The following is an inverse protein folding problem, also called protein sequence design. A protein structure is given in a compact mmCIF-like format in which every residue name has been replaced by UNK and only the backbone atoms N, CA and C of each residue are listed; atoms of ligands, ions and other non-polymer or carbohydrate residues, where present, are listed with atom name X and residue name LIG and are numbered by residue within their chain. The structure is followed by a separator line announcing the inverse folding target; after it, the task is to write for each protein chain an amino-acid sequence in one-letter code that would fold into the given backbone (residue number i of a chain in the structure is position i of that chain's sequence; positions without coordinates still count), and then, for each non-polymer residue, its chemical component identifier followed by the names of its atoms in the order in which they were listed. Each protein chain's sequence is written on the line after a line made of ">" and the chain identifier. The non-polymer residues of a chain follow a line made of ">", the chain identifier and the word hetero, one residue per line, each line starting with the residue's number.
data_IF_000886375888
#
_entry.id   IF_000886375888
#
_cell.length_a   1.000
_cell.length_b   1.000
_cell.length_c   1.000
_cell.angle_alpha   90.00
_cell.angle_beta   90.00
_cell.angle_gamma   90.00
#
_symmetry.space_group_name_H-M   'P 1'
#
loop_
_entity.id
_entity.type
_entity.pdbx_description
1 polymer ?
#
# COMPACT_ATOMS: atom_id res chain seq x y z
N UNK A 1 -5.49 17.53 12.30
CA UNK A 1 -5.10 15.78 12.43
C UNK A 1 -4.45 15.99 10.63
N UNK A 2 -3.32 14.70 10.71
CA UNK A 2 -3.06 13.89 9.66
C UNK A 2 -3.50 12.50 10.22
N UNK A 3 -4.76 11.58 9.37
CA UNK A 3 -5.12 10.16 9.66
C UNK A 3 -4.53 9.03 8.47
N UNK A 4 -3.90 8.42 8.72
CA UNK A 4 -3.05 6.95 8.19
C UNK A 4 -4.28 6.38 7.92
N UNK A 5 -4.91 6.52 7.23
CA UNK A 5 -6.03 5.39 6.20
C UNK A 5 -5.49 4.15 5.37
N UNK A 6 -6.60 4.04 4.63
CA UNK A 6 -6.17 2.67 3.87
C UNK A 6 -7.05 2.76 2.93
N UNK A 7 -6.28 1.86 1.63
CA UNK A 7 -7.16 1.75 0.27
C UNK A 7 -8.46 0.63 1.16
N UNK A 8 -8.15 -0.01 2.05
CA UNK A 8 -9.50 -1.10 1.86
C UNK A 8 -10.88 -0.60 2.17
N UNK A 9 -10.71 1.16 2.80
CA UNK A 9 -11.98 1.76 3.03
C UNK A 9 -12.91 1.66 1.68
N UNK A 10 -12.16 1.30 0.78
CA UNK A 10 -13.30 1.16 -0.89
C UNK A 10 -14.18 -0.15 -0.51
N UNK A 11 -13.82 -0.87 0.06
CA UNK A 11 -14.39 -2.15 0.35
C UNK A 11 -14.30 -2.97 -1.50
N UNK A 12 -14.77 -4.42 -1.66
CA UNK A 12 -14.90 -4.95 -2.51
C UNK A 12 -15.81 -4.67 -3.95
N UNK A 13 -17.14 -3.91 -3.47
CA UNK A 13 -17.08 -3.32 -4.71
C UNK A 13 -17.10 -2.30 -5.43
N UNK A 14 -15.31 -1.87 -5.50
CA UNK A 14 -14.68 -1.01 -6.01
C UNK A 14 -13.82 -1.85 -6.48
N UNK A 15 -13.51 -1.85 -7.96
CA UNK A 15 -11.75 -2.66 -8.59
C UNK A 15 -11.45 -1.43 -9.25
N UNK A 16 -10.07 -2.06 -9.79
CA UNK A 16 -9.53 -1.56 -10.49
C UNK A 16 -9.11 0.22 -10.41
N UNK A 17 -9.01 1.16 -10.87
CA UNK A 17 -8.35 2.54 -10.57
C UNK A 17 -9.24 2.76 -9.39
N UNK A 18 -8.58 3.29 -8.26
CA UNK A 18 -9.73 3.76 -7.25
C UNK A 18 -9.28 5.21 -7.13
N UNK A 19 -10.64 6.13 -7.36
CA UNK A 19 -10.25 7.99 -6.99
C UNK A 19 -11.04 8.24 -5.42
N UNK A 20 -11.00 9.42 -5.29
CA UNK A 20 -11.33 9.84 -3.49
C UNK A 20 -12.81 9.47 -3.72
N UNK A 21 -13.32 10.34 -5.04
CA UNK A 21 -15.16 10.55 -4.51
C UNK A 21 -15.69 9.09 -4.85
N UNK A 22 -15.13 7.86 -4.71
CA UNK A 22 -15.95 6.78 -4.78
C UNK A 22 -16.38 6.20 -3.23
N UNK A 23 -17.54 5.96 -3.72
CA UNK A 23 -18.36 5.49 -2.51
C UNK A 23 -17.55 4.22 -1.30
N UNK A 24 -17.19 4.77 -0.29
CA UNK A 24 -16.70 3.75 0.83
C UNK A 24 -17.85 3.33 2.01
N UNK A 25 -17.24 2.17 2.84
CA UNK A 25 -17.76 0.96 3.63
C UNK A 25 -18.58 0.44 3.16
N UNK A 26 -18.27 0.16 1.90
CA UNK A 26 -19.27 -0.95 1.32
C UNK A 26 -18.75 -2.02 1.04
N UNK A 27 -19.16 -3.56 1.86
CA UNK A 27 -18.75 -4.64 1.75
C UNK A 27 -17.06 -4.66 1.89
N UNK A 28 -16.36 -4.13 3.00
CA UNK A 28 -15.17 -4.19 3.22
C UNK A 28 -15.32 -5.68 4.20
N UNK A 29 -14.29 -6.45 3.01
CA UNK A 29 -13.29 -7.41 3.81
C UNK A 29 -13.41 -7.71 5.06
N UNK A 30 -12.99 -7.20 5.66
CA UNK A 30 -11.95 -7.54 6.65
C UNK A 30 -12.03 -6.44 8.09
N UNK A 31 -11.55 -6.80 9.47
CA UNK A 31 -11.95 -5.80 10.28
C UNK A 31 -11.20 -4.29 10.03
N UNK A 32 -9.66 -4.60 10.04
CA UNK A 32 -8.99 -3.73 9.53
C UNK A 32 -9.45 -2.39 8.77
N UNK A 33 -9.71 -2.65 7.57
CA UNK A 33 -10.77 -2.10 6.89
C UNK A 33 -11.78 -1.30 7.46
N UNK A 34 -12.66 -2.02 8.25
CA UNK A 34 -13.73 -1.48 8.94
C UNK A 34 -13.31 -0.09 10.02
N UNK A 35 -12.20 -0.75 11.12
CA UNK A 35 -11.86 0.01 11.39
C UNK A 35 -11.31 1.80 10.85
N UNK A 36 -11.10 1.65 9.82
CA UNK A 36 -10.01 2.94 9.44
C UNK A 36 -11.21 3.57 8.66
N UNK A 37 -12.32 2.84 8.45
CA UNK A 37 -13.52 3.39 7.95
C UNK A 37 -14.33 4.56 8.81
N UNK A 38 -14.65 3.20 9.73
CA UNK A 38 -15.22 4.19 11.20
C UNK A 38 -14.67 5.47 11.74
N UNK A 39 -12.94 5.14 11.47
CA UNK A 39 -12.48 6.64 11.96
C UNK A 39 -12.56 7.53 10.54
N UNK A 40 -12.42 7.34 9.71
CA UNK A 40 -12.81 8.61 8.88
C UNK A 40 -14.06 8.62 9.32
N UNK A 41 -15.10 8.56 9.43
CA UNK A 41 -16.57 8.65 9.74
C UNK A 41 -16.72 9.56 10.88
N UNK A 42 -15.81 9.20 12.21
CA UNK A 42 -15.93 10.23 13.49
C UNK A 42 -14.89 11.55 13.27
N UNK A 43 -14.10 11.44 12.11
CA UNK A 43 -12.94 12.67 12.12
C UNK A 43 -13.89 13.39 10.81
N UNK A 44 -14.34 12.96 10.30
CA UNK A 44 -15.34 13.62 9.57
C UNK A 44 -16.11 14.76 10.24
N UNK A 45 -17.23 13.83 11.14
CA UNK A 45 -18.13 13.93 11.89
C UNK A 45 -17.08 15.29 12.70
N UNK A 46 -16.62 15.45 13.54
CA UNK A 46 -15.69 16.18 14.30
C UNK A 46 -15.40 17.49 13.32
N UNK A 47 -14.74 17.35 11.83
CA UNK A 47 -14.42 18.69 11.01
C UNK A 47 -15.37 19.24 10.87
N UNK A 48 -17.01 18.55 10.98
CA UNK A 48 -18.14 19.48 10.83
C UNK A 48 -18.72 20.36 11.99
N UNK A 49 -18.52 19.50 13.40
CA UNK A 49 -18.79 19.68 14.61
C UNK A 49 -17.78 21.08 15.22
N UNK A 50 -16.95 21.28 14.50
CA UNK A 50 -15.53 22.03 14.79
C UNK A 50 -14.67 22.98 13.38
N UNK A 51 -15.55 23.77 13.14
CA UNK A 51 -15.33 24.42 11.61
C UNK A 51 -13.75 24.89 11.57
N UNK A 52 -13.22 25.28 12.65
CA UNK A 52 -11.64 25.72 12.92
C UNK A 52 -10.80 24.54 12.52
N UNK A 53 -11.28 23.34 12.94
CA UNK A 53 -10.31 22.06 12.61
C UNK A 53 -9.87 21.31 11.17
N UNK A 54 -9.15 21.31 11.08
CA UNK A 54 -8.14 20.82 9.71
C UNK A 54 -7.55 19.31 9.95
N UNK A 55 -8.54 18.11 8.98
CA UNK A 55 -8.81 16.77 8.98
C UNK A 55 -8.02 16.66 7.06
N UNK A 56 -6.78 15.84 7.82
CA UNK A 56 -6.12 15.17 7.01
C UNK A 56 -5.98 13.54 6.36
N UNK A 57 -7.21 13.00 5.32
CA UNK A 57 -7.18 11.77 5.76
C UNK A 57 -6.47 11.06 4.59
N UNK A 58 -5.56 10.25 4.43
CA UNK A 58 -4.29 9.89 3.89
C UNK A 58 -4.69 7.95 3.51
N UNK A 59 -5.24 7.90 2.61
CA UNK A 59 -5.87 6.48 1.96
C UNK A 59 -4.38 5.51 1.21
N UNK A 60 -3.53 4.90 1.55
CA UNK A 60 -2.35 3.91 1.43
C UNK A 60 -3.13 2.70 0.82
N UNK A 61 -2.52 2.29 0.01
CA UNK A 61 -2.28 1.45 -0.63
C UNK A 61 -1.03 0.57 -0.48
N UNK A 62 -0.06 0.11 -1.16
CA UNK A 62 0.73 -1.26 -0.29
C UNK A 62 1.72 -0.55 -0.45
N UNK A 63 2.35 -0.28 0.78
CA UNK A 63 3.91 0.25 1.37
C UNK A 63 4.76 -0.69 1.12
N UNK A 64 5.76 -0.57 0.37
CA UNK A 64 6.99 -1.67 0.29
C UNK A 64 8.42 -0.53 -0.04
N UNK A 65 9.53 -1.67 0.39
CA UNK A 65 10.38 -1.12 0.42
C UNK A 65 11.30 -0.19 1.73
N UNK A 66 12.69 0.01 1.65
CA UNK A 66 12.87 0.04 2.76
C UNK A 66 13.92 1.81 2.86
N UNK A 67 14.48 2.44 4.09
CA UNK A 67 14.97 3.68 3.31
C UNK A 67 16.39 2.91 2.57
N UNK A 68 16.94 3.94 1.59
CA UNK A 68 18.63 3.89 1.28
C UNK A 68 19.39 3.95 1.70
N UNK A 69 19.55 4.29 3.22
CA UNK A 69 20.55 3.90 4.23
C UNK A 69 20.75 2.38 4.98
N UNK A 70 19.51 2.12 4.22
CA UNK A 70 19.32 0.43 5.33
C UNK A 70 19.49 0.35 6.38
N UNK A 71 19.15 1.20 6.98
CA UNK A 71 19.13 1.63 8.47
C UNK A 71 17.38 1.66 8.84
N UNK A 72 16.35 1.95 8.39
CA UNK A 72 15.07 1.96 8.42
C UNK A 72 14.24 1.02 7.24
N UNK A 73 13.57 -0.12 7.45
CA UNK A 73 12.71 -0.96 7.05
C UNK A 73 11.69 -1.91 7.91
N UNK A 74 10.74 -2.55 7.67
CA UNK A 74 9.76 -3.04 7.75
C UNK A 74 10.93 -4.67 8.11
N UNK A 75 10.31 -5.07 9.95
CA UNK A 75 10.51 -6.32 10.61
C UNK A 75 9.95 -6.21 11.41
N UNK A 76 8.27 -7.09 11.11
CA UNK A 76 7.17 -7.47 11.66
C UNK A 76 7.57 -8.13 13.19
N UNK A 77 7.45 -7.98 14.27
CA UNK A 77 6.98 -8.94 15.15
C UNK A 77 6.24 -10.20 14.65
N UNK A 78 6.52 -11.74 14.54
CA UNK A 78 5.63 -12.51 14.76
C UNK A 78 5.59 -13.34 13.22
N UNK A 79 4.40 -13.59 12.84
CA UNK A 79 3.97 -14.07 11.34
C UNK A 79 3.62 -12.91 10.31
N UNK A 80 4.11 -12.82 9.59
CA UNK A 80 3.65 -11.62 8.56
C UNK A 80 2.32 -11.68 7.67
N UNK A 81 1.45 -10.93 7.76
CA UNK A 81 0.40 -11.04 6.65
C UNK A 81 0.65 -10.11 5.41
N UNK A 82 1.26 -9.42 4.79
CA UNK A 82 1.44 -8.43 3.67
C UNK A 82 2.97 -9.50 3.34
N UNK A 83 2.70 -9.14 1.83
CA UNK A 83 3.94 -9.87 0.66
C UNK A 83 5.24 -9.22 1.07
N UNK A 84 5.77 -8.62 0.98
CA UNK A 84 7.30 -8.63 1.07
C UNK A 84 7.98 -8.69 2.49
N UNK A 85 7.33 -8.31 3.84
CA UNK A 85 7.98 -9.08 4.96
C UNK A 85 7.90 -10.93 4.85
N UNK A 86 6.78 -11.87 3.88
CA UNK A 86 6.58 -13.07 3.32
C UNK A 86 8.17 -13.08 2.33
N UNK A 87 8.55 -12.59 1.65
CA UNK A 87 9.49 -12.61 0.81
C UNK A 87 10.91 -12.56 1.18
N UNK A 88 10.26 -11.29 2.60
CA UNK A 88 12.05 -11.62 2.86
C UNK A 88 12.41 -12.85 3.90
N UNK A 89 11.67 -13.09 4.81
CA UNK A 89 11.35 -14.49 5.35
C UNK A 89 11.70 -15.82 4.56
N UNK A 90 11.45 -16.37 3.09
CA UNK A 90 11.87 -16.62 2.16
C UNK A 90 13.50 -16.79 1.90
N UNK A 91 13.70 -15.58 1.49
CA UNK A 91 14.97 -15.22 1.72
C UNK A 91 16.17 -15.48 2.76
N UNK A 92 15.63 -15.41 3.86
CA UNK A 92 16.30 -15.80 4.85
C UNK A 92 16.43 -17.39 5.56
N UNK A 93 15.26 -18.02 4.50
CA UNK A 93 14.94 -19.33 4.97
C UNK A 93 14.47 -19.95 6.31
N UNK A 94 13.96 -19.06 6.95
CA UNK A 94 13.11 -19.20 7.63
C UNK A 94 11.18 -19.50 7.30
N UNK A 95 10.82 -19.24 6.15
CA UNK A 95 10.24 -19.42 5.39
C UNK A 95 10.16 -20.26 4.35
N UNK A 96 9.47 -21.56 3.47
CA UNK A 96 10.44 -22.72 2.79
C UNK A 96 10.54 -21.91 1.27
N UNK A 97 9.02 -21.36 1.24
CA UNK A 97 8.91 -20.69 -0.37
C UNK A 97 7.58 -19.85 0.26
N UNK A 98 7.57 -19.35 -0.96
CA UNK A 98 6.46 -18.51 -0.84
C UNK A 98 5.11 -18.91 -1.69
N UNK A 99 3.68 -18.71 -1.25
CA UNK A 99 2.61 -19.04 -1.39
C UNK A 99 1.98 -17.72 -2.16
N UNK A 100 1.56 -18.03 -3.56
CA UNK A 100 1.38 -16.93 -4.35
C UNK A 100 -0.29 -17.74 -4.64
N UNK A 101 -1.15 -16.29 -3.91
CA UNK A 101 -2.54 -16.89 -4.06
C UNK A 101 -3.66 -16.51 -5.22
N UNK A 102 -4.26 -17.72 -5.97
CA UNK A 102 -4.50 -17.24 -7.48
C UNK A 102 -3.61 -17.37 -8.33
N UNK A 103 -3.84 -18.10 -9.66
CA UNK A 103 -3.07 -18.16 -10.56
C UNK A 103 -4.34 -17.85 -12.00
N UNK A 104 -5.41 -17.50 -11.46
CA UNK A 104 -6.30 -17.88 -12.48
C UNK A 104 -7.17 -16.33 -12.80
N UNK A 105 -6.54 -15.32 -11.93
CA UNK A 105 -7.41 -13.84 -12.04
C UNK A 105 -7.60 -13.27 -13.24
N UNK A 106 -8.45 -12.84 -13.78
CA UNK A 106 -8.47 -11.77 -15.10
C UNK A 106 -7.52 -10.64 -15.24
N UNK A 107 -6.40 -11.16 -14.98
CA UNK A 107 -5.42 -9.90 -14.85
C UNK A 107 -4.28 -10.49 -16.11
N UNK A 108 -3.06 -9.62 -16.73
CA UNK A 108 -1.94 -10.01 -17.36
C UNK A 108 -1.13 -11.55 -17.37
N UNK A 109 -1.19 -11.59 -16.25
CA UNK A 109 -0.23 -13.21 -15.83
C UNK A 109 -1.14 -14.17 -14.37
N UNK A 110 -2.22 -13.65 -14.21
CA UNK A 110 -2.98 -14.53 -13.43
C UNK A 110 -3.21 -14.29 -11.83
N UNK A 111 -2.41 -13.74 -11.41
CA UNK A 111 -1.75 -13.26 -9.99
C UNK A 111 -3.09 -11.41 -9.95
N UNK A 112 -2.94 -11.68 -8.35
CA UNK A 112 -3.52 -9.97 -8.15
C UNK A 112 -2.59 -8.90 -8.49
N UNK A 113 -3.14 -7.73 -9.04
CA UNK A 113 -2.79 -6.73 -9.03
C UNK A 113 -3.04 -5.96 -8.10
N UNK A 114 -1.89 -5.00 -7.81
CA UNK A 114 -1.88 -3.99 -6.55
C UNK A 114 -1.23 -2.95 -6.84
N UNK A 115 -1.56 -1.76 -6.51
CA UNK A 115 -0.28 -0.30 -6.15
C UNK A 115 0.51 -0.42 -4.72
N UNK A 116 1.64 -0.57 -5.05
CA UNK A 116 2.85 -0.68 -4.45
C UNK A 116 3.32 0.62 -4.68
N UNK A 117 3.65 1.31 -3.28
CA UNK A 117 4.45 2.88 -3.25
C UNK A 117 5.70 2.33 -2.25
N UNK A 118 6.59 2.73 -2.70
CA UNK A 118 7.45 3.33 -1.74
C UNK A 118 7.46 3.75 -0.37
N UNK A 119 7.63 3.36 0.19
CA UNK A 119 7.87 3.84 1.77
C UNK A 119 8.27 5.28 1.92
N UNK A 120 9.71 5.51 1.77
CA UNK A 120 9.89 7.31 1.54
C UNK A 120 9.16 7.93 0.85
N UNK A 121 8.16 7.53 -0.32
CA UNK A 121 7.27 8.56 -1.24
C UNK A 121 6.28 8.42 0.04
N UNK A 122 5.71 7.23 0.49
CA UNK A 122 4.53 7.72 1.06
C UNK A 122 4.79 8.78 2.51
N UNK A 123 6.21 8.81 2.77
CA UNK A 123 6.31 10.01 4.19
C UNK A 123 6.21 11.21 3.93
N UNK A 124 6.98 11.41 2.25
CA UNK A 124 6.95 12.58 1.69
C UNK A 124 5.55 13.00 1.40
N UNK A 125 4.69 11.85 1.13
CA UNK A 125 3.12 12.32 1.04
C UNK A 125 2.65 13.00 2.37
N UNK A 126 2.96 12.44 3.53
CA UNK A 126 2.88 13.37 4.86
C UNK A 126 3.16 14.30 5.22
N UNK A 127 4.21 14.76 4.90
CA UNK A 127 4.79 15.93 4.48
C UNK A 127 4.01 16.86 4.03
N UNK A 128 4.12 16.12 2.55
CA UNK A 128 3.22 17.30 1.70
C UNK A 128 1.76 17.51 2.00
N UNK A 129 1.40 16.60 2.62
CA UNK A 129 -0.38 16.60 2.72
C UNK A 129 -0.37 17.80 4.30
N UNK A 130 0.67 18.30 4.88
CA UNK A 130 0.73 19.33 5.49
C UNK A 130 0.10 21.02 5.00
N UNK A 131 0.37 21.08 3.39
CA UNK A 131 0.05 21.94 3.15
C UNK A 131 -1.71 22.37 2.96
N UNK A 132 -2.30 21.05 3.15
CA UNK A 132 -3.70 21.12 3.11
C UNK A 132 -4.48 21.32 4.50
N UNK A 133 -3.46 21.79 5.51
CA UNK A 133 -4.20 22.76 7.03
C UNK A 133 -4.34 23.61 6.68
N UNK A 134 -3.85 24.34 5.44
CA UNK A 134 -4.35 25.76 5.03
C UNK A 134 -6.02 26.06 4.80
N UNK A 135 -7.01 24.85 4.57
CA UNK A 135 -7.99 24.67 4.95
C UNK A 135 -8.36 23.97 5.83
N UNK A 136 -9.92 24.40 6.09
CA UNK A 136 -10.68 23.55 7.26
C UNK A 136 -11.47 22.88 6.57
N UNK A 137 -11.99 22.12 7.71
CA UNK A 137 -12.65 20.66 7.14
C UNK A 137 -11.86 19.38 6.96
N UNK A 138 -12.58 18.67 6.36
CA UNK A 138 -11.67 17.22 5.89
C UNK A 138 -11.47 17.41 4.32
N UNK A 139 -9.86 16.89 3.49
CA UNK A 139 -9.38 16.73 3.12
C UNK A 139 -9.43 15.35 2.70
N UNK A 140 -8.85 14.40 1.43
CA UNK A 140 -8.78 13.07 1.59
C UNK A 140 -7.88 13.11 0.78
N UNK A 141 -6.96 12.09 0.28
CA UNK A 141 -6.30 11.75 -0.47
C UNK A 141 -5.65 10.16 -0.51
N UNK A 142 -5.33 9.66 -1.98
CA UNK A 142 -4.65 8.58 -2.28
C UNK A 142 -3.40 8.97 -2.07
N UNK A 143 -3.33 7.94 -1.34
CA UNK A 143 -1.49 7.69 -1.82
C UNK A 143 -0.82 6.54 -2.34
N UNK A 144 -0.70 6.63 -3.41
CA UNK A 144 0.22 5.39 -4.37
C UNK A 144 0.45 5.53 -5.28
N UNK A 145 0.87 4.84 -6.06
CA UNK A 145 1.76 5.05 -7.22
C UNK A 145 1.24 5.36 -8.78
N UNK A 146 -0.15 4.96 -8.50
CA UNK A 146 -1.35 5.00 -9.72
C UNK A 146 -1.15 4.08 -10.56
N UNK A 147 0.10 3.21 -10.22
CA UNK A 147 0.19 1.65 -11.13
C UNK A 147 -0.14 0.92 -10.14
N UNK A 148 -0.79 -0.46 -11.37
CA UNK A 148 -0.86 -1.92 -11.07
C UNK A 148 0.35 -2.82 -11.31
N UNK A 149 0.94 -3.00 -10.54
CA UNK A 149 1.76 -4.35 -10.31
C UNK A 149 1.44 -5.68 -9.79
N UNK A 150 1.42 -6.94 -10.16
CA UNK A 150 1.27 -8.02 -10.03
C UNK A 150 1.85 -8.98 -9.23
N UNK A 151 1.77 -9.67 -8.35
CA UNK A 151 2.55 -10.35 -7.46
C UNK A 151 3.92 -11.19 -7.96
N UNK A 152 3.51 -11.89 -9.40
CA UNK A 152 4.08 -12.23 -9.75
C UNK A 152 5.80 -10.83 -10.56
N UNK A 153 5.05 -10.23 -11.08
CA UNK A 153 5.97 -8.78 -11.42
C UNK A 153 6.68 -8.35 -10.15
N UNK A 154 6.00 -7.89 -8.81
CA UNK A 154 7.35 -7.92 -7.36
C UNK A 154 7.97 -8.95 -7.15
N UNK A 155 7.61 -10.03 -7.39
CA UNK A 155 8.57 -11.36 -7.38
C UNK A 155 9.70 -10.90 -8.33
N UNK A 156 9.51 -11.51 -9.37
CA UNK A 156 10.57 -11.05 -10.47
C UNK A 156 11.78 -9.82 -10.00
N UNK A 157 10.89 -8.91 -9.84
CA UNK A 157 11.59 -7.37 -9.45
C UNK A 157 12.76 -7.60 -8.54
N UNK A 158 12.08 -8.38 -6.96
CA UNK A 158 12.78 -8.95 -5.95
C UNK A 158 13.64 -9.70 -6.24
N UNK A 159 13.97 -11.06 -7.39
CA UNK A 159 14.53 -11.99 -7.90
C UNK A 159 15.84 -10.95 -8.62
N UNK A 160 15.22 -10.45 -9.41
CA UNK A 160 16.29 -9.50 -9.81
C UNK A 160 17.38 -8.96 -8.96
N UNK A 161 17.19 -8.22 -8.00
CA UNK A 161 17.57 -7.14 -6.98
C UNK A 161 18.52 -8.49 -6.34
N UNK A 162 18.39 -9.90 -6.05
CA UNK A 162 18.59 -10.45 -4.80
C UNK A 162 19.34 -11.44 -5.98
N UNK A 163 19.57 -11.48 -7.28
CA UNK A 163 20.55 -12.25 -7.92
C UNK A 163 20.13 -13.37 -7.94
N UNK A 164 18.55 -14.31 -7.55
CA UNK A 164 18.29 -15.40 -7.33
C UNK A 164 17.06 -15.75 -7.11
N UNK A 165 16.98 -16.63 -7.61
CA UNK A 165 15.19 -17.43 -7.11
C UNK A 165 14.73 -16.95 -6.49
N UNK A 166 13.11 -17.13 -6.13
CA UNK A 166 12.86 -16.97 -4.75
C UNK A 166 11.82 -18.35 -4.86
N UNK A 167 11.95 -19.30 -4.35
CA UNK A 167 11.00 -20.37 -3.80
C UNK A 167 10.06 -20.19 -3.85
N UNK A 168 8.69 -20.85 -5.06
CA UNK A 168 7.19 -20.49 -4.66
C UNK A 168 6.29 -21.39 -4.78
N UNK A 169 5.04 -21.45 -4.78
CA UNK A 169 3.84 -22.07 -5.68
C UNK A 169 2.57 -21.37 -5.32
N UNK A 170 1.89 -22.00 -6.47
CA UNK A 170 0.72 -21.66 -5.95
C UNK A 170 -0.63 -21.72 -5.07
N UNK A 171 -1.33 -21.46 -4.28
CA UNK A 171 -2.60 -21.66 -3.76
C UNK A 171 -3.32 -21.07 -4.14
N UNK A 172 -5.03 -21.59 -3.40
CA UNK A 172 -5.91 -21.02 -3.91
C UNK A 172 -6.45 -19.72 -3.86
N UNK A 173 -7.16 -19.32 -4.57
CA UNK A 173 -7.85 -17.55 -3.93
C UNK A 173 -7.84 -17.71 -2.54
N UNK A 174 -7.11 -16.28 -2.07
CA UNK A 174 -8.05 -15.86 -0.76
C UNK A 174 -9.29 -15.33 -0.80
N UNK A 175 -10.16 -15.75 -0.17
CA UNK A 175 -11.24 -15.19 0.02
C UNK A 175 -11.68 -13.73 0.34
N UNK A 176 -12.17 -13.06 -0.51
CA UNK A 176 -12.30 -11.42 -0.35
C UNK A 176 -11.14 -10.64 -1.08
N UNK A 177 -9.89 -11.45 -2.09
CA UNK A 177 -9.31 -10.90 -2.85
C UNK A 177 -9.80 -10.56 -4.19
N UNK A 178 -9.14 -8.67 -4.51
CA UNK A 178 -9.97 -8.70 -5.65
C UNK A 178 -9.07 -8.96 -6.97
N UNK A 179 -9.22 -8.92 -8.28
CA UNK A 179 -8.00 -9.22 -9.08
C UNK A 179 -7.24 -7.92 -9.63
N UNK A 180 -7.97 -6.69 -9.39
CA UNK A 180 -7.12 -5.56 -9.51
C UNK A 180 -7.48 -4.25 -8.87
N UNK A 181 -6.66 -3.79 -7.86
CA UNK A 181 -6.57 -2.39 -6.59
C UNK A 181 -5.54 -1.20 -7.31
N UNK A 182 -5.60 -0.16 -7.85
CA UNK A 182 -4.52 0.79 -7.74
C UNK A 182 -5.25 2.36 -7.15
N UNK A 183 -4.14 3.26 -7.09
CA UNK A 183 -4.86 4.51 -6.71
C UNK A 183 -4.94 5.06 -8.28
N UNK A 184 -5.97 6.16 -8.59
CA UNK A 184 -5.81 7.16 -8.48
C UNK A 184 -5.33 8.54 -7.77
N UNK A 185 -3.92 8.93 -8.18
CA UNK A 185 -2.85 9.86 -7.10
C UNK A 185 -3.36 11.02 -7.85
N UNK A 186 -4.22 11.46 -8.70
CA UNK A 186 -4.11 12.78 -9.59
C UNK A 186 -4.58 13.96 -8.72
N UNK A 187 -5.56 13.96 -7.22
CA UNK A 187 -5.74 14.61 -6.56
C UNK A 187 -4.63 15.58 -5.96
N UNK A 188 -3.98 14.15 -5.26
CA UNK A 188 -2.34 14.87 -4.30
C UNK A 188 -1.73 15.24 -5.23
N UNK A 189 -1.15 14.88 -6.99
CA UNK A 189 -0.51 15.65 -7.48
C UNK A 189 -1.26 16.80 -7.65
N UNK A 190 -2.23 17.33 -8.22
CA UNK A 190 -2.55 18.47 -8.39
C UNK A 190 -2.51 19.21 -7.13
N UNK A 191 -3.12 18.89 -5.61
CA UNK A 191 -3.59 19.84 -4.94
C UNK A 191 -2.35 19.75 -3.92
N UNK A 192 -1.02 18.99 -3.58
CA UNK A 192 -0.09 18.30 -2.58
C UNK A 192 1.31 18.82 -3.50
N UNK A 193 1.30 18.84 -5.04
CA UNK A 193 2.28 19.13 -5.81
C UNK A 193 3.08 17.49 -5.39
N UNK A 194 2.44 16.35 -4.98
CA UNK A 194 3.10 15.39 -4.55
C UNK A 194 2.72 13.75 -5.80
N UNK A 195 3.99 13.23 -5.71
CA UNK A 195 3.76 12.10 -6.81
C UNK A 195 4.90 11.16 -6.18
N UNK A 196 4.85 10.25 -6.50
CA UNK A 196 6.19 8.95 -6.40
C UNK A 196 6.82 9.18 -7.44
N UNK A 197 8.62 8.60 -6.76
CA UNK A 197 9.54 9.02 -7.51
C UNK A 197 9.98 7.67 -7.33
N UNK A 198 10.10 7.03 -6.80
CA UNK A 198 10.38 5.68 -6.71
C UNK A 198 10.07 4.23 -7.51
N UNK A 199 10.52 3.56 -7.94
CA UNK A 199 10.20 2.44 -8.84
C UNK A 199 9.90 1.28 -7.53
N UNK A 200 9.49 0.18 -8.58
CA UNK A 200 9.41 -1.27 -8.12
C UNK A 200 11.30 -1.63 -7.26
N UNK A 201 11.69 -1.06 -8.53
CA UNK A 201 13.20 -1.65 -8.36
C UNK A 201 13.67 -1.01 -7.52
N UNK A 202 13.52 0.50 -7.27
CA UNK A 202 14.55 1.42 -5.75
C UNK A 202 13.73 0.17 -4.55
N UNK A 203 12.39 0.22 -4.93
CA UNK A 203 12.01 -0.33 -3.49
C UNK A 203 12.42 -2.12 -3.12
N UNK A 204 12.88 -2.40 -4.29
CA UNK A 204 13.71 -3.88 -3.50
C UNK A 204 15.08 -3.73 -3.61
N UNK A 205 15.85 -3.15 -4.22
CA UNK A 205 16.97 -2.73 -4.05
C UNK A 205 17.20 -2.29 -2.73
N UNK A 206 16.36 -1.47 -2.41
CA UNK A 206 16.38 -0.80 -0.45
C UNK A 206 16.00 -1.84 0.46
N UNK A 207 15.08 -2.60 -0.08
CA UNK A 207 14.73 -3.46 1.00
C UNK A 207 15.97 -4.96 0.98
N UNK A 208 16.34 -4.99 -0.27
CA UNK A 208 17.62 -5.95 -0.01
C UNK A 208 19.10 -5.03 0.60
N UNK A 209 19.52 -4.03 0.80
CA UNK A 209 19.81 -3.19 1.39
C UNK A 209 19.80 -3.11 3.07
N UNK A 210 18.54 -3.20 3.57
CA UNK A 210 18.47 -2.94 4.88
C UNK A 210 18.10 -4.55 5.20
N UNK A 211 17.77 -5.69 4.47
CA UNK A 211 17.93 -6.89 4.82
C UNK A 211 19.70 -6.96 5.11
N UNK A 212 20.47 -6.99 4.05
CA UNK A 212 21.74 -6.85 4.37
C UNK A 212 22.59 -6.31 5.94
N UNK A 213 21.99 -5.07 5.78
CA UNK A 213 22.86 -3.93 7.00
C UNK A 213 22.30 -4.29 8.25
N UNK A 214 20.78 -5.07 8.17
CA UNK A 214 20.56 -5.45 9.62
C UNK A 214 21.42 -6.88 10.45
N UNK A 215 22.54 -7.37 9.75
CA UNK A 215 23.31 -8.35 9.70
C UNK A 215 24.44 -8.04 10.78
#
# INVERSE_FOLDING_TARGET
>A
IIFSSSATVYGAKNSGKLSEDLTTGVAITNPYGETKHVIEKILEAEAVARPEMSVVILRYFNPVGAHESGLLGEDPNGIPNNLMPIVMKVRSGEIKELAIYGNDYDTRDGTCIRDYIHVVDLALGHLKSMQAFAKTGTSIYNLGSGRGTSVLEIMHAFEEANHAALPHHFADRRPGDLAEIFADPSKAKRELNWETTHTIEDAMRDTINFLDSAK
#
